data_IF_003553750759
#
_entry.id   IF_003553750759
#
_cell.length_a   1.000
_cell.length_b   1.000
_cell.length_c   1.000
_cell.angle_alpha   90.00
_cell.angle_beta   90.00
_cell.angle_gamma   90.00
#
_symmetry.space_group_name_H-M   'P 1'
#
loop_
_entity.id
_entity.type
_entity.pdbx_description
1 polymer ?
#
# COMPACT_ATOMS: atom_id res chain seq x y z
N UNK A 1 10.55 6.23 0.45
CA UNK A 1 9.99 6.14 2.22
C UNK A 1 11.19 5.23 2.78
N UNK A 2 12.12 5.48 3.79
CA UNK A 2 13.13 4.66 4.64
C UNK A 2 14.58 5.25 3.85
N UNK A 3 15.45 4.95 4.64
CA UNK A 3 16.76 5.95 4.83
C UNK A 3 17.38 5.55 3.00
N UNK A 4 17.06 4.26 2.79
CA UNK A 4 17.48 3.94 1.43
C UNK A 4 16.17 3.69 0.32
N UNK A 5 15.62 5.04 -0.04
CA UNK A 5 14.22 4.79 -0.78
C UNK A 5 13.90 3.29 -0.59
N UNK A 6 13.74 2.60 0.26
CA UNK A 6 13.17 1.15 -0.05
C UNK A 6 12.07 0.54 -0.16
N UNK A 7 11.03 1.31 0.08
CA UNK A 7 9.48 1.20 0.31
C UNK A 7 8.81 2.26 -0.46
N UNK A 8 7.83 2.25 -0.98
CA UNK A 8 6.55 3.23 -1.44
C UNK A 8 6.62 4.28 0.42
N UNK A 9 5.88 5.39 -0.47
CA UNK A 9 5.24 6.20 0.55
C UNK A 9 3.81 5.88 0.90
N UNK A 10 3.26 5.75 2.24
CA UNK A 10 2.00 5.71 2.04
C UNK A 10 1.05 6.05 1.45
N UNK A 11 -0.01 5.18 0.79
CA UNK A 11 -1.18 5.11 -0.27
C UNK A 11 -0.16 5.11 -1.94
N UNK A 12 0.68 4.78 -1.74
CA UNK A 12 1.29 4.30 -3.29
C UNK A 12 2.44 2.66 -3.18
N UNK A 13 1.87 2.43 -4.35
CA UNK A 13 2.27 1.01 -4.32
C UNK A 13 3.32 0.73 -5.58
N UNK A 14 4.20 -0.24 -5.66
CA UNK A 14 5.08 -0.87 -6.18
C UNK A 14 6.22 -1.08 -5.54
N UNK A 15 7.63 -1.14 -6.30
CA UNK A 15 8.85 -1.03 -5.73
C UNK A 15 9.50 0.03 -6.28
N UNK A 16 10.37 1.05 -5.35
CA UNK A 16 11.36 2.38 -5.93
C UNK A 16 12.59 1.47 -6.44
N UNK A 17 12.92 0.38 -5.63
CA UNK A 17 13.93 -0.44 -6.38
C UNK A 17 14.57 -0.36 -7.50
N UNK A 18 15.71 -0.87 -7.54
CA UNK A 18 16.37 -1.35 -9.21
C UNK A 18 15.72 -0.32 -10.36
N UNK A 19 15.69 1.16 -10.23
CA UNK A 19 15.02 2.09 -11.31
C UNK A 19 13.18 1.45 -11.34
N UNK A 20 12.74 1.39 -10.70
CA UNK A 20 11.05 0.99 -10.55
C UNK A 20 10.43 1.82 -9.70
N UNK A 21 9.22 2.03 -9.72
CA UNK A 21 8.63 3.54 -9.56
C UNK A 21 7.32 3.30 -8.48
N UNK A 22 7.24 3.94 -7.32
CA UNK A 22 5.94 4.41 -6.76
C UNK A 22 4.76 4.79 -7.60
N UNK A 23 3.44 4.35 -7.59
CA UNK A 23 2.03 5.02 -8.48
C UNK A 23 1.05 4.84 -7.24
N UNK A 24 0.19 5.63 -7.10
CA UNK A 24 -0.45 6.43 -6.23
C UNK A 24 -1.50 5.24 -6.07
N UNK A 25 -2.24 4.62 -5.05
CA UNK A 25 -3.32 3.98 -4.88
C UNK A 25 -4.50 4.09 -6.07
N UNK A 26 -4.77 5.31 -6.04
CA UNK A 26 -5.78 5.73 -7.21
C UNK A 26 -5.37 6.04 -8.65
N UNK A 27 -4.22 6.12 -8.78
CA UNK A 27 -3.52 6.34 -10.09
C UNK A 27 -3.65 4.43 -10.48
N UNK A 28 -3.72 3.74 -9.67
CA UNK A 28 -3.20 2.04 -9.40
C UNK A 28 -4.82 1.63 -9.66
N UNK A 29 -5.35 1.70 -8.74
CA UNK A 29 -6.92 1.38 -8.79
C UNK A 29 -8.10 2.13 -9.84
N UNK A 30 -7.49 2.93 -10.81
CA UNK A 30 -8.06 3.42 -11.93
C UNK A 30 -9.38 4.40 -11.20
N UNK A 31 -8.79 5.37 -10.01
CA UNK A 31 -9.53 6.21 -9.08
C UNK A 31 -10.89 5.85 -8.72
N UNK A 32 -10.83 4.26 -8.51
CA UNK A 32 -12.01 3.69 -7.92
C UNK A 32 -11.79 3.29 -6.43
N UNK A 33 -10.37 3.66 -6.15
CA UNK A 33 -10.29 3.74 -4.61
C UNK A 33 -9.33 4.67 -4.13
N UNK A 34 -8.82 5.13 -2.90
CA UNK A 34 -7.76 5.84 -2.88
C UNK A 34 -6.76 5.36 -2.03
N UNK A 35 -7.18 4.39 -1.45
CA UNK A 35 -6.07 2.94 -0.31
C UNK A 35 -6.44 1.52 -0.82
N UNK A 36 -5.29 1.09 -0.76
CA UNK A 36 -4.68 -0.22 -1.50
C UNK A 36 -3.61 -0.95 -0.48
N UNK A 37 -4.02 -2.07 -0.12
CA UNK A 37 -3.72 -3.18 0.86
C UNK A 37 -2.65 -4.26 0.15
N UNK A 38 -1.99 -4.51 0.91
CA UNK A 38 -1.56 -5.91 0.11
C UNK A 38 -2.22 -7.32 0.74
N UNK A 39 -2.29 -8.22 0.56
CA UNK A 39 -2.92 -9.69 0.78
C UNK A 39 -2.43 -9.97 2.67
N UNK A 40 -1.18 -9.56 2.88
CA UNK A 40 -1.39 -9.61 4.14
C UNK A 40 -1.96 -8.77 5.23
N UNK A 41 -1.80 -7.70 4.44
CA UNK A 41 -2.89 -6.25 4.92
C UNK A 41 -4.27 -6.58 5.50
N UNK A 42 -4.29 -7.43 4.29
CA UNK A 42 -6.32 -7.63 4.14
C UNK A 42 -6.35 -9.25 5.25
N UNK A 43 -5.55 -9.62 5.06
CA UNK A 43 -5.98 -10.83 5.97
C UNK A 43 -5.45 -10.78 7.32
N UNK A 44 -4.43 -10.06 8.00
CA UNK A 44 -4.81 -9.44 9.29
C UNK A 44 -6.07 -8.46 9.73
N UNK A 45 -6.57 -8.16 8.80
CA UNK A 45 -7.86 -7.23 9.31
C UNK A 45 -8.79 -7.76 9.21
N UNK A 46 -8.86 -8.82 8.11
CA UNK A 46 -10.03 -10.02 8.44
C UNK A 46 -9.79 -10.94 9.92
N UNK A 47 -8.84 -11.28 10.49
CA UNK A 47 -8.34 -11.82 11.70
C UNK A 47 -8.55 -11.17 13.00
N UNK A 48 -7.84 -10.08 12.51
CA UNK A 48 -8.26 -9.05 14.17
C UNK A 48 -8.36 -7.58 13.09
N UNK A 49 -9.91 -7.48 13.54
CA UNK A 49 -10.47 -6.26 12.52
C UNK A 49 -10.33 -5.03 13.48
N UNK A 50 -10.43 -5.62 14.89
CA UNK A 50 -10.33 -4.23 16.26
C UNK A 50 -9.29 -3.70 16.11
N UNK A 51 -7.68 -4.35 16.09
CA UNK A 51 -6.29 -4.52 16.35
C UNK A 51 -6.07 -3.56 15.08
N UNK A 52 -6.45 -3.88 13.41
CA UNK A 52 -6.21 -3.72 12.18
C UNK A 52 -7.73 -2.79 11.48
N UNK A 53 -7.79 -2.36 12.01
CA UNK A 53 -9.30 -1.36 11.20
C UNK A 53 -8.94 -0.57 9.75
N UNK A 54 -9.68 -1.19 8.53
CA UNK A 54 -9.41 -0.39 7.51
C UNK A 54 -10.24 0.78 6.96
N UNK A 55 -10.46 1.54 7.71
CA UNK A 55 -11.66 3.03 7.97
C UNK A 55 -10.50 3.83 8.21
#
# INVERSE_FOLDING_TARGET
>A
QGPQCERCRPLFVGSPRGGGSCRSCRSFCRQHSAVCLTREQLDRARRDPERYPLD
#
